data_IF_605670908295
#
_entry.id   IF_605670908295
#
_cell.length_a   1.000
_cell.length_b   1.000
_cell.length_c   1.000
_cell.angle_alpha   90.00
_cell.angle_beta   90.00
_cell.angle_gamma   90.00
#
_symmetry.space_group_name_H-M   'P 1'
#
loop_
_entity.id
_entity.type
_entity.pdbx_description
1 polymer ?
#
# COMPACT_ATOMS: atom_id res chain seq x y z
N UNK A 1 15.12 14.28 4.36
CA UNK A 1 14.49 14.15 3.31
C UNK A 1 14.43 12.36 2.97
N UNK A 2 13.11 11.72 2.58
CA UNK A 2 12.68 10.96 2.53
C UNK A 2 13.42 9.85 1.19
N UNK A 3 13.93 8.41 1.34
CA UNK A 3 14.10 7.99 0.31
C UNK A 3 12.98 7.49 -0.30
N UNK A 4 12.61 7.97 -1.72
CA UNK A 4 11.22 7.40 -1.87
C UNK A 4 11.53 5.57 -2.60
N UNK A 5 12.47 5.69 -3.24
CA UNK A 5 12.80 4.58 -3.56
C UNK A 5 12.60 2.99 -2.61
N UNK A 6 13.23 3.39 -1.10
CA UNK A 6 12.94 2.66 -0.35
C UNK A 6 11.73 2.67 0.09
N UNK A 7 10.70 4.02 0.68
CA UNK A 7 9.54 3.94 0.86
C UNK A 7 8.58 3.06 -0.09
N UNK A 8 8.91 3.37 -1.40
CA UNK A 8 7.40 2.89 -2.17
C UNK A 8 7.67 1.28 -1.98
N UNK A 9 9.31 0.74 -1.83
CA UNK A 9 9.31 -0.71 -1.46
C UNK A 9 8.48 -1.06 -0.66
N UNK A 10 8.64 -0.54 0.85
CA UNK A 10 8.59 -0.82 2.36
C UNK A 10 7.03 -1.02 1.69
N UNK A 11 6.04 -0.21 1.32
CA UNK A 11 4.83 0.00 0.95
C UNK A 11 3.94 -0.89 0.59
N UNK A 12 4.96 -1.31 -0.46
CA UNK A 12 4.19 -2.31 -1.73
C UNK A 12 4.98 -4.01 -0.59
N UNK A 13 5.38 -4.01 0.16
CA UNK A 13 6.09 -4.97 1.59
C UNK A 13 4.97 -4.85 2.03
N UNK A 14 4.11 -4.54 2.59
CA UNK A 14 3.16 -4.40 3.50
C UNK A 14 1.78 -5.47 2.85
N UNK A 15 1.17 -4.95 1.26
CA UNK A 15 0.64 -5.73 1.18
C UNK A 15 0.79 -7.18 0.44
N UNK A 16 2.28 -7.37 0.60
CA UNK A 16 2.58 -8.70 0.25
C UNK A 16 3.04 -9.67 1.23
N UNK A 17 3.48 -9.61 2.63
CA UNK A 17 3.35 -9.46 3.80
C UNK A 17 2.39 -10.82 4.63
N UNK A 18 3.13 -12.11 4.67
CA UNK A 18 2.69 -13.46 5.56
C UNK A 18 2.79 -13.53 6.76
N UNK A 19 3.60 -12.70 7.26
CA UNK A 19 3.68 -12.69 9.12
C UNK A 19 3.28 -11.62 9.57
N UNK A 20 2.19 -11.83 10.27
CA UNK A 20 0.77 -10.83 11.31
C UNK A 20 1.79 -10.19 11.79
N UNK A 21 2.76 -10.52 12.67
CA UNK A 21 4.19 -9.86 13.49
C UNK A 21 4.57 -8.72 12.81
N UNK A 22 5.23 -8.73 11.27
CA UNK A 22 6.00 -8.21 10.66
C UNK A 22 4.91 -7.11 9.49
N UNK A 23 3.92 -7.73 9.71
CA UNK A 23 2.64 -7.21 8.92
C UNK A 23 2.36 -5.39 9.85
N UNK A 24 2.35 -5.78 10.92
CA UNK A 24 2.01 -5.10 12.17
C UNK A 24 3.28 -3.74 12.25
N UNK A 25 4.51 -4.20 12.45
CA UNK A 25 5.65 -3.86 12.55
C UNK A 25 5.59 -2.78 11.42
N UNK A 26 5.75 -3.32 10.30
CA UNK A 26 5.83 -2.45 9.07
C UNK A 26 4.56 -1.31 8.69
N UNK A 27 3.10 -1.70 9.36
CA UNK A 27 2.23 -0.24 9.20
C UNK A 27 2.65 0.50 10.55
N UNK A 28 3.21 0.12 11.51
CA UNK A 28 3.66 1.16 12.35
C UNK A 28 4.54 1.44 11.99
N UNK A 29 5.72 1.72 11.27
CA UNK A 29 6.79 1.74 10.88
C UNK A 29 6.66 2.90 9.76
N UNK A 30 5.58 2.47 8.69
CA UNK A 30 5.03 3.49 7.65
C UNK A 30 4.05 4.12 8.17
N UNK A 31 2.72 3.95 8.74
CA UNK A 31 1.96 4.60 9.07
C UNK A 31 2.05 5.91 10.61
N UNK A 32 1.51 7.16 10.36
CA UNK A 32 1.95 7.27 11.98
C UNK A 32 0.58 6.81 12.61
N UNK A 33 0.60 6.73 13.77
CA UNK A 33 -0.20 5.91 14.81
C UNK A 33 -1.64 6.85 14.71
N UNK A 34 -2.20 8.13 14.12
CA UNK A 34 -3.34 8.31 13.45
C UNK A 34 -3.71 8.18 11.72
N UNK A 35 -2.73 7.29 11.29
CA UNK A 35 -2.68 7.73 10.06
C UNK A 35 -3.84 6.72 9.12
N UNK A 36 -4.65 7.53 8.04
CA UNK A 36 -5.66 6.76 7.29
C UNK A 36 -5.22 6.34 6.26
N UNK A 37 -5.96 5.34 5.73
CA UNK A 37 -6.00 4.90 4.70
C UNK A 37 -7.66 4.92 3.73
N UNK A 38 -7.61 5.94 2.88
CA UNK A 38 -9.49 6.02 2.26
C UNK A 38 -9.29 5.30 1.07
N UNK A 39 -10.42 4.74 0.28
CA UNK A 39 -10.73 4.26 -0.44
C UNK A 39 -12.32 5.04 -0.84
N UNK A 40 -12.84 4.79 -2.08
CA UNK A 40 -14.35 5.30 -2.63
C UNK A 40 -14.96 5.00 -1.22
N UNK A 41 -15.20 3.89 -1.29
CA UNK A 41 -16.29 3.42 -0.49
C UNK A 41 -15.62 2.86 0.99
N UNK A 42 -15.14 3.32 1.72
CA UNK A 42 -14.65 3.17 3.03
C UNK A 42 -13.11 3.98 3.48
N UNK A 43 -13.02 3.95 4.85
CA UNK A 43 -12.22 4.80 5.79
C UNK A 43 -11.42 3.89 6.13
N UNK A 44 -9.92 3.09 6.66
CA UNK A 44 -9.47 2.73 7.84
C UNK A 44 -8.50 3.67 8.39
N UNK A 45 -8.85 3.98 9.90
CA UNK A 45 -8.42 5.31 10.32
C UNK A 45 -7.35 4.12 11.75
N UNK A 46 -6.20 4.39 12.12
CA UNK A 46 -5.39 4.00 12.74
C UNK A 46 -4.81 2.58 12.69
N UNK A 47 -3.57 1.79 12.68
CA UNK A 47 -3.14 0.55 12.74
C UNK A 47 -4.03 -0.44 12.54
N UNK A 48 -4.50 -0.66 13.84
CA UNK A 48 -5.72 -1.61 13.41
C UNK A 48 -6.80 -1.64 12.59
N UNK A 49 -7.25 -0.83 12.12
CA UNK A 49 -8.42 -0.76 10.85
C UNK A 49 -7.85 -0.80 9.85
N UNK A 50 -6.34 -0.31 9.72
CA UNK A 50 -5.57 -0.71 8.37
C UNK A 50 -4.66 -1.90 8.36
N UNK A 51 -4.77 -2.62 9.42
CA UNK A 51 -3.94 -4.11 9.23
C UNK A 51 -5.31 -4.84 9.20
N UNK A 52 -6.10 -4.70 9.41
CA UNK A 52 -7.59 -5.51 8.83
C UNK A 52 -7.98 -5.44 7.04
N UNK A 53 -7.59 -4.07 6.79
CA UNK A 53 -7.67 -3.86 5.46
C UNK A 53 -6.63 -4.32 4.54
N UNK A 54 -5.27 -4.64 4.94
CA UNK A 54 -4.25 -4.84 4.40
C UNK A 54 -4.76 -6.72 4.42
N UNK A 55 -5.16 -6.99 5.83
CA UNK A 55 -4.70 -8.79 6.46
C UNK A 55 -6.23 -9.30 5.17
N UNK A 56 -7.24 -8.36 4.96
CA UNK A 56 -8.48 -9.17 4.52
C UNK A 56 -8.14 -8.82 2.70
N UNK A 57 -7.08 -8.36 2.36
CA UNK A 57 -6.90 -8.23 0.92
C UNK A 57 -5.43 -8.76 0.66
N UNK A 58 -4.82 -9.11 1.63
CA UNK A 58 -3.98 -10.36 1.47
C UNK A 58 -4.54 -11.66 1.77
N UNK A 59 -5.23 -12.20 2.20
CA UNK A 59 -5.83 -13.48 2.49
C UNK A 59 -6.88 -13.92 1.05
N UNK A 60 -6.98 -12.81 1.03
CA UNK A 60 -8.14 -13.20 -0.41
C UNK A 60 -7.34 -13.44 -1.78
N UNK A 61 -6.27 -12.51 -1.88
CA UNK A 61 -5.49 -12.41 -3.28
C UNK A 61 -4.13 -13.08 -3.35
N UNK A 62 -3.37 -12.58 -2.29
CA UNK A 62 -1.72 -13.07 -1.79
C UNK A 62 -1.69 -14.40 -1.08
N UNK A 63 -2.52 -14.21 -0.47
CA UNK A 63 -2.50 -15.87 0.36
C UNK A 63 -2.85 -17.08 -0.07
N UNK A 64 -3.45 -16.73 -1.07
CA UNK A 64 -3.99 -17.97 -2.14
C UNK A 64 -2.66 -18.10 -2.88
N UNK A 65 -1.60 -17.89 -3.07
CA UNK A 65 -0.34 -18.16 -4.20
C UNK A 65 -0.71 -17.85 -5.40
N UNK A 66 -1.91 -17.54 -5.71
CA UNK A 66 -2.34 -16.92 -7.14
C UNK A 66 -2.05 -15.55 -7.70
N UNK A 67 -1.98 -14.67 -7.01
CA UNK A 67 -1.17 -12.94 -7.11
C UNK A 67 -0.32 -12.34 -6.45
N UNK A 68 0.32 -11.34 -6.92
CA UNK A 68 1.46 -10.52 -6.40
C UNK A 68 0.81 -9.19 -6.40
N UNK A 69 1.15 -8.24 -5.46
CA UNK A 69 0.99 -6.74 -5.92
C UNK A 69 2.19 -5.97 -6.10
N UNK A 70 2.68 -5.56 -7.16
CA UNK A 70 3.51 -4.24 -7.81
C UNK A 70 3.06 -3.37 -7.70
N UNK A 71 4.17 -2.34 -7.49
CA UNK A 71 4.11 -0.79 -7.46
C UNK A 71 4.77 -0.47 -9.26
N UNK A 72 4.51 0.44 -9.85
CA UNK A 72 4.91 0.58 -11.15
C UNK A 72 6.19 1.76 -10.62
N UNK A 73 6.66 1.20 -11.82
CA UNK A 73 8.28 2.35 -11.65
C UNK A 73 7.91 3.30 -11.94
N UNK A 74 6.49 4.28 -12.22
CA UNK A 74 6.65 5.39 -12.30
C UNK A 74 6.07 5.67 -11.28
N UNK A 75 6.46 6.90 -10.63
CA UNK A 75 6.21 7.47 -9.82
C UNK A 75 6.50 8.82 -9.45
N UNK A 76 5.34 9.95 -8.91
CA UNK A 76 6.40 11.31 -8.40
C UNK A 76 6.61 11.82 -6.96
N UNK A 77 7.32 12.47 -6.64
CA UNK A 77 7.41 12.76 -5.27
C UNK A 77 8.00 14.24 -5.20
N UNK A 78 7.19 15.04 -4.04
CA UNK A 78 7.70 16.21 -3.89
C UNK A 78 6.98 16.47 -2.66
N UNK A 79 7.64 17.66 -1.95
CA UNK A 79 7.09 18.30 -0.82
C UNK A 79 6.03 17.25 0.14
N UNK A 80 6.41 16.27 0.48
CA UNK A 80 6.04 14.96 1.35
C UNK A 80 4.74 14.53 0.39
N UNK A 81 5.02 14.58 -0.61
CA UNK A 81 3.25 14.10 -1.33
C UNK A 81 4.14 13.04 -2.49
N UNK A 82 3.56 11.85 -2.51
CA UNK A 82 3.59 10.29 -2.99
C UNK A 82 2.38 9.88 -4.07
N UNK A 83 2.89 9.94 -5.30
CA UNK A 83 2.13 9.45 -5.85
C UNK A 83 2.88 8.40 -6.97
N UNK A 84 1.84 7.04 -6.70
CA UNK A 84 2.00 5.65 -7.40
C UNK A 84 1.35 5.21 -8.11
N UNK A 85 1.21 4.06 -9.36
CA UNK A 85 0.29 2.94 -9.91
C UNK A 85 0.65 1.56 -8.94
N UNK A 86 -0.12 1.02 -8.65
CA UNK A 86 -0.55 -0.04 -8.49
C UNK A 86 -0.59 -1.27 -9.71
N UNK A 87 -0.56 -2.53 -9.43
CA UNK A 87 -1.06 -3.70 -10.28
C UNK A 87 -1.18 -5.16 -9.31
N UNK A 88 -2.15 -5.95 -9.72
CA UNK A 88 -2.34 -7.33 -9.11
C UNK A 88 -2.22 -8.06 -10.04
N UNK A 89 -1.25 -8.71 -10.75
CA UNK A 89 -0.36 -10.10 -11.18
C UNK A 89 -0.49 -10.67 -10.99
N UNK A 90 -1.21 -11.99 -11.76
CA UNK A 90 -0.93 -13.21 -11.31
C UNK A 90 0.67 -13.74 -11.41
N UNK A 91 0.82 -14.89 -10.13
CA UNK A 91 2.30 -15.07 -10.02
C UNK A 91 2.80 -16.38 -11.33
N UNK A 92 1.78 -16.72 -11.56
CA UNK A 92 2.08 -17.83 -12.85
C UNK A 92 2.43 -16.90 -14.12
N UNK A 93 2.53 -15.41 -14.35
CA UNK A 93 2.63 -14.53 -15.06
C UNK A 93 1.19 -14.76 -16.16
N UNK A 94 0.97 -13.48 -16.70
CA UNK A 94 -0.35 -13.35 -17.23
C UNK A 94 -0.65 -11.07 -17.78
N UNK A 95 -1.61 -11.32 -17.39
CA UNK A 95 -2.28 -10.06 -17.56
C UNK A 95 -2.49 -9.12 -16.76
N UNK A 96 -2.06 -7.91 -16.52
CA UNK A 96 -3.10 -7.24 -14.94
C UNK A 96 -4.10 -7.55 -15.15
N UNK A 97 -4.96 -7.89 -13.55
CA UNK A 97 -6.40 -8.43 -13.08
C UNK A 97 -6.74 -7.48 -12.32
N UNK A 98 -6.11 -6.28 -11.86
CA UNK A 98 -6.75 -5.06 -11.54
C UNK A 98 -5.71 -3.88 -11.01
N UNK A 99 -5.41 -2.71 -11.09
CA UNK A 99 -4.73 -1.32 -11.44
C UNK A 99 -5.85 -0.44 -10.43
N UNK A 100 -4.61 0.15 -9.67
CA UNK A 100 -5.36 1.58 -9.51
C UNK A 100 -4.29 2.85 -9.27
N UNK A 101 -4.44 4.07 -8.40
CA UNK A 101 -3.39 5.01 -8.43
C UNK A 101 -3.68 5.42 -7.09
N UNK A 102 -2.83 5.14 -6.16
CA UNK A 102 -2.39 6.05 -4.27
C UNK A 102 -2.01 7.27 -4.33
N UNK A 103 -2.46 7.83 -4.06
CA UNK A 103 -2.12 9.51 -3.61
C UNK A 103 -1.95 9.28 -1.71
N UNK A 104 -0.25 9.54 -1.55
CA UNK A 104 -0.08 9.87 0.19
C UNK A 104 0.42 11.18 0.53
N UNK A 105 0.70 11.70 1.48
CA UNK A 105 0.61 12.35 2.17
C UNK A 105 1.25 12.36 3.69
N UNK A 106 2.51 12.41 3.73
CA UNK A 106 3.67 12.09 4.76
C UNK A 106 4.08 13.05 5.78
N UNK A 107 4.10 12.73 6.86
CA UNK A 107 4.07 14.04 7.89
C UNK A 107 6.34 14.11 8.02
N UNK A 108 6.66 15.28 8.11
CA UNK A 108 7.87 15.42 8.27
C UNK A 108 8.81 14.79 8.73
N UNK A 109 8.11 13.23 9.42
CA UNK A 109 8.99 11.89 9.67
C UNK A 109 9.26 11.37 8.88
N UNK A 110 8.30 11.27 7.41
CA UNK A 110 8.47 10.04 6.14
C UNK A 110 7.24 9.26 6.32
N UNK A 111 6.29 9.52 7.47
CA UNK A 111 5.56 8.75 8.29
C UNK A 111 3.85 9.11 7.11
N UNK A 112 3.20 7.85 6.76
CA UNK A 112 1.68 8.14 5.84
C UNK A 112 1.38 8.73 6.98
N UNK A 113 0.36 10.09 7.33
CA UNK A 113 -0.47 10.42 7.47
C UNK A 113 -1.70 9.98 6.99
N UNK A 114 -1.87 10.23 5.23
CA UNK A 114 -3.34 9.61 4.80
C UNK A 114 -2.41 8.82 3.46
N UNK A 115 -3.34 7.97 2.44
CA UNK A 115 -3.34 7.45 1.91
C UNK A 115 -5.03 7.16 1.25
N UNK A 116 -4.72 7.87 -0.23
CA UNK A 116 -5.79 7.97 -1.25
C UNK A 116 -5.84 6.91 -1.61
N UNK A 117 -6.77 5.62 -2.72
CA UNK A 117 -6.56 4.82 -3.07
C UNK A 117 -7.79 5.19 -4.10
N UNK A 118 -7.28 4.84 -5.43
CA UNK A 118 -8.30 5.03 -6.32
C UNK A 118 -8.23 3.48 -7.18
N UNK A 119 -9.31 3.06 -7.58
CA UNK A 119 -9.26 2.24 -8.47
C UNK A 119 -9.18 2.65 -10.38
N UNK A 120 -8.32 2.17 -11.23
CA UNK A 120 -8.26 2.64 -12.06
C UNK A 120 -9.02 1.34 -13.18
N UNK A 121 -9.46 1.80 -14.22
CA UNK A 121 -9.56 1.04 -15.18
C UNK A 121 -8.25 -0.13 -15.83
N UNK A 122 -7.86 -1.24 -16.13
CA UNK A 122 -7.05 -2.01 -16.96
C UNK A 122 -7.48 -2.11 -18.58
#
# INVERSE_FOLDING_TARGET
MVDVQLFLRRYNEVWNEPDAERRRRRIAELWTEEGAHYMETNAFVGHVAIEDRIRSTYERYVGTGEYIFEIDSSFNYHHDAVRLRWFMVPQSGGNVVAAGTVFILLDQYGRIQTDYQFSDAI
#
